data_IF_313997652085
#
_entry.id   IF_313997652085
#
_cell.length_a   1.000
_cell.length_b   1.000
_cell.length_c   1.000
_cell.angle_alpha   90.00
_cell.angle_beta   90.00
_cell.angle_gamma   90.00
#
_symmetry.space_group_name_H-M   'P 1'
#
loop_
_entity.id
_entity.type
_entity.pdbx_description
1 polymer ?
#
# COMPACT_ATOMS: atom_id res chain seq x y z
N UNK A 1 -11.67 27.20 13.66
CA UNK A 1 -10.17 26.71 13.71
C UNK A 1 -9.61 25.31 12.98
N UNK A 2 -8.61 25.08 12.66
CA UNK A 2 -8.29 24.01 11.77
C UNK A 2 -7.76 23.09 12.79
N UNK A 3 -8.45 21.90 13.32
CA UNK A 3 -8.23 21.28 13.83
C UNK A 3 -7.27 19.78 13.22
N UNK A 4 -5.58 19.71 13.23
CA UNK A 4 -5.17 18.95 12.68
C UNK A 4 -4.82 17.46 13.83
N UNK A 5 -5.16 16.05 12.65
CA UNK A 5 -5.29 15.12 13.65
C UNK A 5 -4.44 14.04 12.58
N UNK A 6 -3.36 13.92 13.04
CA UNK A 6 -2.28 13.10 13.15
C UNK A 6 -2.38 11.94 13.27
N UNK A 7 -2.35 10.77 12.38
CA UNK A 7 -2.87 8.98 12.92
C UNK A 7 -1.74 8.63 11.84
N UNK A 8 -1.28 8.17 13.06
CA UNK A 8 0.15 7.47 12.62
C UNK A 8 -0.52 5.91 12.27
N UNK A 9 -0.47 5.51 11.20
CA UNK A 9 -0.64 3.74 10.93
C UNK A 9 0.92 3.12 10.50
N UNK A 10 0.97 1.97 12.10
CA UNK A 10 1.65 1.11 12.07
C UNK A 10 1.61 0.16 11.15
N UNK A 11 2.64 0.57 10.11
CA UNK A 11 3.18 -0.89 9.11
C UNK A 11 3.36 -1.87 9.10
N UNK A 12 2.67 -2.67 9.97
CA UNK A 12 2.86 -4.09 10.39
C UNK A 12 2.75 -5.24 9.68
N UNK A 13 3.55 -5.80 9.34
CA UNK A 13 3.57 -7.34 8.56
C UNK A 13 2.39 -7.78 8.16
N UNK A 14 1.25 -8.15 9.13
CA UNK A 14 0.05 -9.10 9.08
C UNK A 14 -0.44 -8.12 8.49
N UNK A 15 -0.37 -6.86 7.65
CA UNK A 15 -1.84 -6.01 7.18
C UNK A 15 -1.25 -6.00 5.79
N UNK A 16 -0.19 -6.84 5.37
CA UNK A 16 -0.18 -6.43 3.79
C UNK A 16 0.36 -7.92 2.63
N UNK A 17 0.35 -8.71 3.67
CA UNK A 17 0.71 -10.39 2.47
C UNK A 17 -0.25 -10.63 2.36
N UNK A 18 -0.76 -10.51 1.53
CA UNK A 18 -1.97 -10.78 0.96
C UNK A 18 -1.72 -12.75 0.42
N UNK A 19 -2.89 -13.11 0.67
CA UNK A 19 -2.38 -14.29 -0.21
C UNK A 19 -3.74 -14.58 -0.30
N UNK A 20 -4.09 -14.88 -2.10
CA UNK A 20 -5.28 -15.13 -2.77
C UNK A 20 -6.29 -15.89 -2.02
N UNK A 21 -5.63 -17.10 -1.41
CA UNK A 21 -6.69 -18.06 -0.87
C UNK A 21 -7.66 -17.72 0.65
N UNK A 22 -6.89 -16.88 1.46
CA UNK A 22 -7.20 -16.50 3.10
C UNK A 22 -8.21 -15.44 2.74
N UNK A 23 -9.29 -15.36 3.68
CA UNK A 23 -10.78 -14.80 3.66
C UNK A 23 -11.19 -14.05 5.32
N UNK A 24 -9.99 -14.32 6.17
CA UNK A 24 -10.31 -14.14 7.36
C UNK A 24 -9.10 -12.91 7.97
N UNK A 25 -9.59 -11.71 7.83
CA UNK A 25 -8.44 -10.70 8.69
C UNK A 25 -8.63 -10.46 10.26
N UNK A 26 -7.71 -10.85 10.96
CA UNK A 26 -7.83 -9.81 12.61
C UNK A 26 -8.30 -10.98 13.76
N UNK A 27 -7.85 -10.78 15.13
CA UNK A 27 -8.94 -11.27 15.60
C UNK A 27 -9.38 -10.45 16.93
N UNK A 28 -10.10 -10.18 17.43
CA UNK A 28 -10.41 -9.44 18.56
C UNK A 28 -11.53 -8.44 18.64
N UNK A 29 -12.58 -8.26 18.37
CA UNK A 29 -13.40 -7.14 18.85
C UNK A 29 -13.38 -5.88 18.96
N UNK A 30 -13.35 -5.13 17.72
CA UNK A 30 -13.30 -3.83 17.47
C UNK A 30 -14.45 -3.47 17.28
N UNK A 31 -15.12 -2.53 17.11
CA UNK A 31 -16.69 -2.10 17.10
C UNK A 31 -17.26 -2.39 15.44
N UNK A 32 -16.29 -2.59 14.83
CA UNK A 32 -16.28 -2.15 13.26
C UNK A 32 -16.06 -4.20 12.13
N UNK A 33 -16.34 -5.25 13.43
CA UNK A 33 -15.75 -6.92 13.01
C UNK A 33 -16.75 -7.44 11.53
N UNK A 34 -17.50 -6.65 10.77
CA UNK A 34 -18.37 -6.92 9.86
C UNK A 34 -17.11 -7.00 8.34
N UNK A 35 -15.85 -5.67 8.36
CA UNK A 35 -15.18 -6.13 7.81
C UNK A 35 -13.83 -7.02 7.72
N UNK A 36 -13.83 -7.75 8.80
CA UNK A 36 -12.82 -8.74 9.32
C UNK A 36 -12.80 -9.97 8.99
N UNK A 37 -14.05 -10.16 8.07
CA UNK A 37 -14.88 -11.35 7.33
C UNK A 37 -14.54 -10.95 6.16
N UNK A 38 -14.25 -9.75 5.27
CA UNK A 38 -14.22 -9.47 3.84
C UNK A 38 -13.39 -9.44 3.04
N UNK A 39 -12.33 -9.06 3.54
CA UNK A 39 -11.30 -9.56 2.33
C UNK A 39 -10.00 -9.25 2.96
N UNK A 40 -8.92 -10.13 2.55
CA UNK A 40 -7.99 -10.75 3.59
C UNK A 40 -6.84 -9.82 3.12
N UNK A 41 -7.15 -9.10 2.17
CA UNK A 41 -5.82 -8.13 1.57
C UNK A 41 -5.89 -6.61 1.62
N UNK A 42 -4.98 -5.88 1.66
CA UNK A 42 -5.03 -4.24 1.84
C UNK A 42 -5.45 -3.88 3.27
N UNK A 43 -5.30 -4.58 4.11
CA UNK A 43 -5.62 -4.60 5.71
C UNK A 43 -5.05 -3.16 6.37
N UNK A 44 -3.93 -2.61 5.31
CA UNK A 44 -3.60 -1.26 6.02
C UNK A 44 -4.17 -0.33 5.85
N UNK A 45 -4.51 -0.50 4.59
CA UNK A 45 -5.31 0.46 3.84
C UNK A 45 -6.67 0.47 4.36
N UNK A 46 -7.25 -0.71 4.63
CA UNK A 46 -8.58 -0.87 5.32
C UNK A 46 -8.47 0.02 7.16
N UNK A 47 -7.52 -0.20 7.78
CA UNK A 47 -7.68 0.85 8.89
C UNK A 47 -7.68 2.42 8.46
N UNK A 48 -6.89 2.77 7.31
CA UNK A 48 -7.09 3.82 7.30
C UNK A 48 -8.54 4.51 6.60
N UNK A 49 -9.38 3.58 5.68
CA UNK A 49 -10.97 3.93 5.75
C UNK A 49 -11.49 3.98 7.22
N UNK A 50 -10.84 2.72 7.81
CA UNK A 50 -11.60 2.37 9.37
C UNK A 50 -11.76 3.94 9.83
N UNK A 51 -10.20 4.43 10.13
CA UNK A 51 -9.90 5.69 10.81
C UNK A 51 -11.01 7.07 10.34
N UNK A 52 -11.04 6.48 8.84
CA UNK A 52 -11.51 8.19 7.94
C UNK A 52 -13.01 8.32 8.41
N UNK A 53 -13.35 6.52 8.36
CA UNK A 53 -15.18 6.75 8.87
C UNK A 53 -15.37 7.20 10.82
N UNK A 54 -14.38 6.97 11.55
CA UNK A 54 -14.23 7.36 12.72
C UNK A 54 -14.40 8.95 13.01
N UNK A 55 -13.27 9.42 11.59
CA UNK A 55 -13.19 11.22 11.70
C UNK A 55 -14.19 11.67 11.47
N UNK A 56 -15.32 11.00 10.54
CA UNK A 56 -16.52 11.37 9.65
C UNK A 56 -17.75 11.26 10.82
N UNK A 57 -17.83 10.36 11.90
CA UNK A 57 -18.84 9.95 12.98
C UNK A 57 -18.58 10.42 14.41
N UNK A 58 -17.40 11.22 15.05
CA UNK A 58 -17.18 11.48 16.15
C UNK A 58 -16.23 12.80 16.12
N UNK A 59 -16.18 13.60 14.82
CA UNK A 59 -14.97 14.98 15.18
C UNK A 59 -15.49 15.83 14.99
N UNK A 60 -16.79 15.64 15.22
CA UNK A 60 -18.07 17.02 15.93
C UNK A 60 -17.97 17.21 17.78
N UNK A 61 -17.80 16.38 18.25
CA UNK A 61 -17.38 15.99 19.54
C UNK A 61 -15.84 17.24 19.69
N UNK A 62 -14.90 16.78 18.89
CA UNK A 62 -13.58 17.30 19.34
C UNK A 62 -13.59 18.65 19.07
N UNK A 63 -15.06 19.42 18.11
CA UNK A 63 -15.08 20.85 17.81
C UNK A 63 -14.68 20.97 15.79
N UNK A 64 -14.02 19.34 15.41
CA UNK A 64 -13.59 19.59 13.77
C UNK A 64 -15.18 19.78 13.26
N UNK A 65 -15.37 19.67 11.95
CA UNK A 65 -16.24 19.67 10.96
C UNK A 65 -16.13 18.64 10.06
N UNK A 66 -17.01 17.10 10.39
CA UNK A 66 -16.68 16.54 9.87
C UNK A 66 -17.07 16.80 7.90
N UNK A 67 -17.68 17.40 7.31
CA UNK A 67 -17.67 17.90 5.95
C UNK A 67 -15.98 18.34 5.01
N UNK A 68 -15.49 18.94 6.48
CA UNK A 68 -14.20 19.84 5.99
C UNK A 68 -13.18 18.69 6.29
N UNK A 69 -12.86 17.73 6.19
CA UNK A 69 -11.84 16.37 6.58
C UNK A 69 -10.79 16.99 5.26
N UNK A 70 -9.53 17.56 5.19
CA UNK A 70 -8.47 17.28 4.34
C UNK A 70 -7.43 16.16 4.98
N UNK A 71 -7.48 14.64 3.76
CA UNK A 71 -6.10 13.93 3.83
C UNK A 71 -5.08 14.03 3.61
N UNK A 72 -4.36 14.29 3.93
CA UNK A 72 -2.49 14.33 3.43
C UNK A 72 -1.41 13.23 4.06
N UNK A 73 -0.61 13.59 3.38
CA UNK A 73 0.26 12.00 3.07
C UNK A 73 1.52 12.15 2.44
N UNK A 74 2.59 12.13 3.18
CA UNK A 74 4.27 11.75 2.37
C UNK A 74 4.56 10.51 2.08
N UNK A 75 5.38 10.20 0.90
CA UNK A 75 5.91 9.12 0.07
C UNK A 75 4.97 8.11 0.02
N UNK A 76 4.90 6.60 0.69
CA UNK A 76 3.97 5.73 1.12
C UNK A 76 2.65 6.25 1.52
N UNK A 77 2.24 7.38 2.24
CA UNK A 77 1.45 8.66 2.93
C UNK A 77 0.84 9.01 1.52
N UNK A 78 1.86 9.54 0.42
CA UNK A 78 1.17 9.81 -0.44
C UNK A 78 0.48 9.22 -1.48
N UNK A 79 0.88 8.37 -1.68
CA UNK A 79 0.59 7.13 -2.44
C UNK A 79 -0.81 6.39 -1.63
N UNK A 80 -0.80 6.58 -0.53
CA UNK A 80 -2.53 6.37 0.36
C UNK A 80 -3.22 7.68 -0.12
N UNK A 81 -2.88 8.55 0.03
CA UNK A 81 -4.12 9.53 -0.76
C UNK A 81 -4.23 9.18 -1.41
N UNK A 82 -3.49 9.36 -3.34
CA UNK A 82 -3.69 8.62 -4.36
C UNK A 82 -4.68 7.75 -4.55
N UNK A 83 -4.21 6.38 -4.02
CA UNK A 83 -5.15 5.44 -3.68
C UNK A 83 -6.56 5.66 -3.24
N UNK A 84 -6.43 6.50 -2.00
CA UNK A 84 -7.93 6.84 -1.17
C UNK A 84 -8.99 7.94 -2.37
N UNK A 85 -8.18 8.20 -3.41
CA UNK A 85 -9.06 9.28 -4.31
C UNK A 85 -9.74 8.34 -4.99
N UNK A 86 -9.30 6.84 -5.25
CA UNK A 86 -9.57 6.03 -5.88
C UNK A 86 -10.62 4.85 -5.51
N UNK A 87 -9.61 4.30 -4.02
CA UNK A 87 -10.82 3.61 -3.49
C UNK A 87 -12.46 3.60 -3.40
N UNK A 88 -13.14 2.32 -2.94
CA UNK A 88 -13.76 1.94 -3.09
C UNK A 88 -14.67 2.00 -1.64
N UNK A 89 -14.72 3.06 -0.94
CA UNK A 89 -15.21 3.40 0.28
C UNK A 89 -16.04 2.43 0.89
N UNK A 90 -17.17 2.57 0.54
CA UNK A 90 -18.64 2.63 -0.04
C UNK A 90 -19.05 3.99 0.82
N UNK A 91 -20.64 4.42 -0.42
CA UNK A 91 -21.20 6.09 -0.23
C UNK A 91 -20.51 7.22 -0.33
N UNK A 92 -20.81 7.98 -0.04
CA UNK A 92 -19.97 9.33 -0.18
C UNK A 92 -18.63 9.11 0.25
N UNK A 93 -17.55 10.22 -0.22
CA UNK A 93 -16.26 10.39 0.17
C UNK A 93 -16.47 10.97 1.54
N UNK A 94 -15.13 10.19 2.08
CA UNK A 94 -14.68 10.31 3.93
C UNK A 94 -14.11 11.47 3.77
N UNK A 95 -13.64 12.48 2.60
CA UNK A 95 -12.96 13.84 2.76
C UNK A 95 -13.54 14.74 1.25
N UNK A 96 -13.32 15.69 1.92
CA UNK A 96 -13.40 16.91 1.15
C UNK A 96 -12.10 17.78 0.28
N UNK A 97 -10.87 17.17 0.74
CA UNK A 97 -9.41 17.57 0.13
C UNK A 97 -8.69 16.57 0.58
N UNK A 98 -7.45 16.67 -0.56
CA UNK A 98 -6.25 16.00 -0.75
C UNK A 98 -5.20 16.60 -0.63
N UNK A 99 -3.79 16.29 -0.15
CA UNK A 99 -2.60 16.55 0.13
C UNK A 99 -1.61 15.33 -0.35
N UNK A 100 -1.55 15.36 -1.69
CA UNK A 100 -0.39 14.20 -2.27
C UNK A 100 0.97 14.65 -2.17
N UNK A 101 2.06 14.46 -1.35
CA UNK A 101 3.43 14.78 -1.32
C UNK A 101 4.20 13.66 -1.58
N UNK A 102 5.36 13.65 -2.54
CA UNK A 102 6.22 13.03 -3.10
C UNK A 102 5.76 11.50 -3.35
N UNK A 103 4.64 11.12 -4.08
CA UNK A 103 3.92 10.37 -3.64
C UNK A 103 4.97 8.78 -4.86
N UNK A 104 4.77 8.09 -3.90
CA UNK A 104 5.75 6.51 -3.69
C UNK A 104 5.28 5.56 -5.00
N UNK A 105 4.82 6.02 -6.02
CA UNK A 105 4.47 4.76 -7.36
C UNK A 105 5.04 3.39 -7.19
N UNK A 106 4.29 2.37 -6.45
CA UNK A 106 4.22 0.67 -7.11
C UNK A 106 2.97 0.19 -7.51
N UNK A 107 3.47 -1.04 -8.67
CA UNK A 107 2.64 -1.57 -9.93
C UNK A 107 1.23 -2.27 -8.29
N UNK A 108 0.05 -1.60 -8.57
CA UNK A 108 -1.07 -1.85 -8.05
C UNK A 108 -1.40 -3.51 -8.71
N UNK A 109 -0.79 -4.64 -7.93
CA UNK A 109 -0.74 -6.04 -8.60
C UNK A 109 -2.03 -7.42 -8.27
N UNK A 110 -2.32 -8.06 -8.86
CA UNK A 110 -3.53 -9.11 -8.42
C UNK A 110 -2.71 -9.51 -7.00
N UNK A 111 -3.34 -10.01 -6.11
CA UNK A 111 -2.81 -10.62 -4.85
C UNK A 111 -2.42 -12.12 -5.39
N UNK A 112 -2.32 -12.94 -6.60
CA UNK A 112 -1.68 -13.67 -7.03
C UNK A 112 -0.15 -13.82 -7.45
N UNK A 113 0.29 -12.40 -7.99
CA UNK A 113 1.71 -12.32 -7.55
C UNK A 113 2.35 -11.70 -6.57
N UNK A 114 1.66 -11.68 -5.83
CA UNK A 114 2.42 -11.65 -4.20
C UNK A 114 2.45 -12.74 -3.72
N UNK A 115 2.26 -14.37 -4.05
CA UNK A 115 1.91 -15.38 -3.74
C UNK A 115 3.68 -15.96 -3.12
N UNK A 116 4.29 -15.63 -4.00
CA UNK A 116 5.95 -16.11 -3.36
C UNK A 116 6.22 -15.15 -2.18
N UNK A 117 6.04 -14.29 -1.64
CA UNK A 117 6.50 -12.94 -1.22
C UNK A 117 5.82 -13.93 0.06
N UNK A 118 4.33 -13.95 0.11
CA UNK A 118 3.93 -14.44 1.27
C UNK A 118 4.48 -15.59 1.83
N UNK A 119 4.25 -17.08 1.12
CA UNK A 119 5.47 -18.17 1.21
C UNK A 119 6.97 -18.10 1.79
N UNK A 120 7.67 -17.28 1.18
CA UNK A 120 9.08 -17.06 1.82
C UNK A 120 8.80 -16.39 3.32
N UNK A 121 7.63 -15.56 3.72
CA UNK A 121 7.56 -15.05 4.76
C UNK A 121 7.41 -15.93 5.67
N UNK A 122 6.00 -16.67 5.50
CA UNK A 122 5.69 -17.59 5.71
C UNK A 122 6.55 -19.04 6.57
N UNK A 123 7.40 -19.57 5.59
CA UNK A 123 8.68 -19.94 5.81
C UNK A 123 9.84 -19.29 6.77
N UNK A 124 9.59 -18.28 6.19
CA UNK A 124 11.15 -17.59 7.22
C UNK A 124 10.39 -17.62 8.54
N UNK A 125 9.15 -17.62 9.27
CA UNK A 125 8.42 -17.72 10.00
C UNK A 125 8.70 -19.03 10.93
N UNK A 126 9.03 -19.66 10.11
CA UNK A 126 8.57 -21.55 10.47
C UNK A 126 7.32 -22.42 10.67
N UNK A 127 6.06 -21.26 9.67
CA UNK A 127 4.90 -21.26 9.84
C UNK A 127 4.21 -21.61 7.95
N UNK A 128 5.26 -22.02 7.10
CA UNK A 128 5.28 -22.13 5.79
C UNK A 128 4.39 -23.70 5.17
N UNK A 129 3.75 -24.91 6.46
CA UNK A 129 3.52 -25.92 6.60
C UNK A 129 2.66 -26.57 6.27
N UNK A 130 2.06 -27.20 5.43
CA UNK A 130 0.08 -27.02 6.30
C UNK A 130 -0.46 -26.49 4.79
N UNK A 131 -1.90 -26.42 4.78
CA UNK A 131 -3.14 -25.86 4.19
C UNK A 131 -2.59 -24.03 4.70
N UNK A 132 -3.33 -23.33 4.20
CA UNK A 132 -3.20 -21.94 4.00
C UNK A 132 -3.90 -21.69 5.20
N UNK A 133 -4.42 -22.03 6.05
CA UNK A 133 -5.71 -22.05 6.82
C UNK A 133 -4.34 -22.67 8.19
N UNK A 134 -4.43 -23.51 8.05
CA UNK A 134 -2.68 -24.02 9.13
C UNK A 134 -1.56 -22.88 9.40
N UNK A 135 -0.86 -22.50 8.05
CA UNK A 135 -0.17 -21.38 7.54
C UNK A 135 -0.16 -19.85 8.59
N UNK A 136 -1.87 -19.39 8.29
CA UNK A 136 -2.18 -18.27 9.07
C UNK A 136 -2.54 -18.58 10.61
N UNK A 137 -3.08 -19.61 11.20
CA UNK A 137 -2.77 -19.79 12.71
C UNK A 137 -1.89 -19.94 12.80
N UNK A 138 -0.44 -20.38 12.51
CA UNK A 138 0.69 -20.55 12.55
C UNK A 138 1.14 -18.70 13.14
N UNK A 139 1.18 -18.41 12.08
CA UNK A 139 1.71 -16.98 11.98
C UNK A 139 1.21 -16.28 12.91
N UNK A 140 -0.17 -16.16 13.27
CA UNK A 140 -0.84 -15.57 14.34
C UNK A 140 -0.58 -15.57 15.84
N UNK A 141 -0.08 -17.19 15.85
CA UNK A 141 0.08 -17.65 17.20
C UNK A 141 1.90 -16.89 17.31
N UNK A 142 2.20 -16.54 16.43
CA UNK A 142 3.84 -16.26 15.95
C UNK A 142 4.31 -15.07 17.10
N UNK A 143 5.63 -15.13 17.64
CA UNK A 143 6.25 -13.55 18.27
C UNK A 143 6.15 -12.64 17.42
N UNK A 144 5.93 -11.41 17.99
CA UNK A 144 5.85 -10.26 17.02
C UNK A 144 7.66 -10.01 16.70
N UNK A 145 8.40 -10.64 17.59
CA UNK A 145 9.90 -10.78 17.09
C UNK A 145 10.07 -11.70 15.92
N UNK A 146 9.57 -12.67 15.44
CA UNK A 146 9.78 -13.77 14.45
C UNK A 146 9.31 -12.99 13.43
N UNK A 147 7.99 -12.27 13.33
CA UNK A 147 7.17 -11.75 12.35
C UNK A 147 7.91 -10.45 12.01
N UNK A 148 7.92 -9.83 12.71
CA UNK A 148 9.82 -8.62 11.93
C UNK A 148 10.87 -8.65 12.04
N UNK A 149 11.42 -9.55 12.19
CA UNK A 149 12.51 -10.87 11.28
C UNK A 149 12.37 -11.07 10.13
N UNK A 150 11.07 -11.75 10.12
CA UNK A 150 10.45 -12.36 8.54
C UNK A 150 10.47 -11.14 7.47
N UNK A 151 9.72 -9.80 7.65
CA UNK A 151 9.78 -8.95 7.04
C UNK A 151 10.83 -8.24 6.71
N UNK A 152 11.59 -8.24 7.62
CA UNK A 152 12.92 -8.04 7.20
C UNK A 152 13.90 -8.80 6.25
N UNK A 153 13.34 -9.93 6.37
CA UNK A 153 14.17 -10.74 5.44
C UNK A 153 13.44 -11.07 4.27
N UNK A 154 12.30 -10.94 3.93
CA UNK A 154 11.24 -10.39 3.09
C UNK A 154 12.02 -9.20 1.90
N UNK A 155 12.04 -8.08 2.63
CA UNK A 155 12.59 -6.84 2.32
C UNK A 155 14.27 -6.88 1.60
N UNK A 156 14.67 -7.75 2.38
CA UNK A 156 16.67 -7.73 2.27
C UNK A 156 16.90 -9.36 1.47
N UNK A 157 16.21 -10.41 1.69
CA UNK A 157 16.62 -11.39 1.51
C UNK A 157 15.75 -12.46 0.03
N UNK A 158 14.65 -11.55 -0.30
CA UNK A 158 13.64 -12.24 -0.86
C UNK A 158 13.93 -11.90 -2.61
N UNK A 159 14.18 -12.95 -3.37
CA UNK A 159 14.88 -12.72 -4.62
C UNK A 159 13.48 -12.46 -6.04
N UNK A 160 12.36 -12.72 -5.51
CA UNK A 160 11.39 -12.95 -6.18
C UNK A 160 10.59 -11.77 -6.23
N UNK A 161 9.96 -11.65 -7.65
CA UNK A 161 8.57 -10.15 -7.85
C UNK A 161 8.65 -9.51 -6.71
N UNK A 162 8.30 -8.03 -6.26
CA UNK A 162 7.18 -7.80 -5.61
C UNK A 162 7.82 -7.95 -4.08
N UNK A 163 8.14 -7.81 -4.02
CA UNK A 163 9.35 -7.90 -2.62
C UNK A 163 8.74 -6.57 -1.84
N UNK A 164 8.81 -6.90 -0.79
CA UNK A 164 7.99 -6.19 0.41
C UNK A 164 6.34 -6.31 0.33
N UNK A 165 5.97 -5.24 2.10
CA UNK A 165 4.31 -5.22 2.04
C UNK A 165 3.89 -3.74 1.23
N UNK A 166 2.67 -4.14 0.27
CA UNK A 166 2.01 -3.66 -0.11
C UNK A 166 0.54 -3.93 -0.68
N UNK A 167 -0.17 -2.72 -1.20
CA UNK A 167 -1.52 -2.45 -1.57
C UNK A 167 -1.67 -3.62 -2.57
N UNK A 168 -2.34 -4.14 -2.99
CA UNK A 168 -2.93 -5.13 -4.05
C UNK A 168 -4.38 -4.97 -4.86
N UNK A 169 -4.63 -5.03 -5.99
CA UNK A 169 -5.50 -4.52 -6.90
C UNK A 169 -6.73 -6.03 -6.56
N UNK A 170 -7.37 -6.17 -4.87
CA UNK A 170 -8.13 -7.19 -4.73
C UNK A 170 -9.75 -7.05 -5.15
N UNK A 171 -9.81 -5.98 -6.58
CA UNK A 171 -11.33 -6.15 -6.69
C UNK A 171 -12.41 -5.73 -5.72
N UNK A 172 -11.92 -5.21 -4.62
CA UNK A 172 -12.72 -4.94 -3.69
C UNK A 172 -13.17 -3.58 -3.52
N UNK A 173 -11.38 -3.07 -2.49
CA UNK A 173 -11.34 -1.74 -2.11
C UNK A 173 -10.39 -1.22 -3.40
N UNK A 174 -10.23 -1.91 -4.27
CA UNK A 174 -8.97 -1.19 -5.68
C UNK A 174 -9.92 -2.29 -6.69
N UNK A 175 -10.88 -1.71 -7.70
CA UNK A 175 -11.89 -2.30 -8.80
C UNK A 175 -10.97 -2.00 -9.87
N UNK A 176 -9.83 -1.07 -10.49
CA UNK A 176 -9.13 -1.31 -11.05
C UNK A 176 -7.70 -0.48 -11.08
N UNK A 177 -7.03 -0.72 -11.82
CA UNK A 177 -5.58 0.31 -11.79
C UNK A 177 -5.55 2.06 -11.88
N UNK A 178 -5.20 2.48 -11.03
CA UNK A 178 -5.13 3.67 -10.56
C UNK A 178 -4.86 4.90 -11.93
N UNK A 179 -4.16 4.14 -13.25
CA UNK A 179 -4.18 5.07 -14.14
C UNK A 179 -5.55 5.49 -14.85
N UNK A 180 -5.96 4.25 -15.30
CA UNK A 180 -7.41 3.67 -15.87
C UNK A 180 -8.49 4.27 -15.10
N UNK A 181 -8.78 4.63 -13.86
CA UNK A 181 -9.63 4.70 -12.88
C UNK A 181 -9.59 6.64 -13.27
N UNK A 182 -8.52 7.16 -12.88
CA UNK A 182 -8.19 8.51 -13.21
C UNK A 182 -8.74 9.00 -14.60
N UNK A 183 -8.05 8.10 -15.52
CA UNK A 183 -8.35 8.52 -16.61
C UNK A 183 -9.96 8.90 -17.51
N UNK A 184 -10.19 7.42 -17.04
CA UNK A 184 -12.17 7.72 -16.81
C UNK A 184 -12.84 8.25 -16.44
N UNK A 185 -12.29 9.12 -15.09
CA UNK A 185 -12.79 10.17 -13.89
C UNK A 185 -13.77 9.20 -13.26
N UNK A 186 -13.18 8.09 -13.01
CA UNK A 186 -14.02 7.15 -11.76
C UNK A 186 -13.20 7.71 -10.28
N UNK A 187 -13.20 8.50 -10.23
CA UNK A 187 -12.04 9.01 -8.50
C UNK A 187 -13.00 9.93 -8.34
N UNK A 188 -13.00 10.28 -6.86
CA UNK A 188 -13.43 10.91 -5.92
C UNK A 188 -13.10 12.13 -6.27
N UNK A 189 -14.36 13.57 -6.86
CA UNK A 189 -13.91 14.57 -7.49
C UNK A 189 -13.37 16.00 -5.85
N UNK A 190 -12.44 15.82 -5.29
CA UNK A 190 -11.90 16.69 -4.19
C UNK A 190 -11.28 17.68 -4.72
N UNK A 191 -10.81 19.00 -4.45
CA UNK A 191 -9.73 19.80 -4.59
C UNK A 191 -8.08 18.54 -4.52
N UNK A 192 -7.48 18.72 -4.70
CA UNK A 192 -5.92 17.89 -4.57
C UNK A 192 -5.15 19.18 -4.95
N UNK A 193 -4.01 18.81 -3.81
CA UNK A 193 -2.08 19.50 -4.08
C UNK A 193 -1.46 17.87 -4.12
N UNK A 194 -0.82 18.29 -5.10
CA UNK A 194 0.42 17.21 -5.71
C UNK A 194 1.35 17.96 -5.52
N UNK A 195 2.62 17.58 -5.36
CA UNK A 195 3.81 17.75 -5.56
C UNK A 195 5.08 16.58 -5.27
N UNK A 196 6.03 17.07 -5.19
CA UNK A 196 7.52 16.09 -5.37
C UNK A 196 8.44 17.09 -5.19
N UNK A 197 9.86 16.49 -4.34
CA UNK A 197 10.68 17.41 -4.34
C UNK A 197 11.61 17.29 -5.98
N UNK A 198 12.70 18.08 -6.12
CA UNK A 198 12.89 18.34 -6.95
C UNK A 198 14.02 16.61 -7.30
N UNK A 199 14.62 16.01 -6.51
CA UNK A 199 15.46 14.82 -6.74
C UNK A 199 14.76 13.88 -6.19
N UNK A 200 13.62 12.89 -6.40
CA UNK A 200 12.91 12.24 -5.83
C UNK A 200 13.79 10.52 -6.74
N UNK A 201 13.91 9.83 -5.83
CA UNK A 201 14.69 8.53 -6.30
C UNK A 201 13.25 7.25 -5.82
N UNK A 202 13.07 6.58 -6.85
CA UNK A 202 12.39 4.92 -6.70
C UNK A 202 13.74 3.99 -6.24
N UNK A 203 15.09 4.50 -6.70
CA UNK A 203 15.67 3.46 -6.72
C UNK A 203 17.40 3.05 -5.93
N UNK A 204 17.26 2.33 -5.28
CA UNK A 204 18.17 1.54 -4.39
C UNK A 204 18.93 0.82 -5.39
N UNK A 205 20.57 0.45 -5.81
CA UNK A 205 21.12 -0.03 -6.59
C UNK A 205 22.11 0.07 -7.29
N UNK A 206 22.99 -0.67 -8.24
CA UNK A 206 24.08 0.03 -8.99
C UNK A 206 23.22 0.34 -10.32
N UNK A 207 22.61 0.10 -11.07
CA UNK A 207 21.99 1.03 -12.11
C UNK A 207 20.61 1.36 -12.49
N UNK A 208 20.31 1.95 -13.27
CA UNK A 208 18.56 2.31 -13.81
C UNK A 208 18.61 1.02 -14.24
N UNK A 209 18.76 0.04 -14.95
CA UNK A 209 18.27 -0.80 -15.28
C UNK A 209 17.39 -2.43 -14.18
N UNK A 210 18.76 -2.32 -13.33
CA UNK A 210 18.27 -2.81 -12.06
C UNK A 210 17.25 -2.72 -11.31
N UNK A 211 17.40 -1.39 -11.15
CA UNK A 211 15.94 -0.74 -10.55
C UNK A 211 15.18 -0.83 -10.98
N UNK A 212 14.68 -0.52 -12.09
CA UNK A 212 13.56 -0.88 -12.99
C UNK A 212 12.74 -2.05 -12.90
N UNK A 213 14.04 -3.43 -12.97
CA UNK A 213 13.70 -4.84 -12.93
C UNK A 213 13.04 -5.37 -11.64
N UNK A 214 13.67 -4.46 -10.68
CA UNK A 214 13.23 -4.99 -9.37
C UNK A 214 11.53 -4.17 -8.55
N UNK A 215 11.58 -2.91 -9.17
CA UNK A 215 10.51 -2.24 -9.25
C UNK A 215 8.96 -2.72 -10.04
N UNK A 216 9.75 -3.14 -11.70
CA UNK A 216 8.81 -3.61 -12.75
C UNK A 216 8.76 -4.62 -13.17
N UNK A 217 9.19 -5.39 -12.71
CA UNK A 217 9.61 -7.09 -13.03
C UNK A 217 9.28 -7.56 -14.19
N UNK A 218 7.74 -6.95 -14.86
CA UNK A 218 7.41 -7.19 -16.33
C UNK A 218 8.01 -6.40 -17.18
N UNK A 219 8.34 -5.39 -16.97
CA UNK A 219 8.92 -4.82 -18.10
C UNK A 219 10.27 -5.71 -18.95
N UNK A 220 9.31 -5.69 -20.03
CA UNK A 220 10.47 -6.36 -21.70
C UNK A 220 11.87 -5.49 -21.24
N UNK A 221 13.09 -6.23 -21.57
CA UNK A 221 14.39 -5.24 -21.93
C UNK A 221 14.30 -4.70 -22.64
N UNK A 222 13.43 -4.72 -23.90
CA UNK A 222 13.34 -3.18 -24.83
C UNK A 222 12.68 -2.23 -24.10
N UNK A 223 12.06 -2.19 -23.37
CA UNK A 223 11.15 -0.94 -22.65
C UNK A 223 11.98 -0.38 -21.58
N UNK A 224 13.44 -1.38 -20.99
CA UNK A 224 13.84 -0.86 -20.35
C UNK A 224 15.04 0.08 -21.12
N UNK A 225 15.43 -0.47 -21.99
CA UNK A 225 16.59 -0.18 -23.27
C UNK A 225 15.92 1.48 -23.62
N UNK A 226 14.78 1.17 -23.46
CA UNK A 226 14.10 2.49 -24.11
C UNK A 226 13.38 3.40 -23.30
N UNK A 227 13.24 3.25 -21.71
CA UNK A 227 13.73 3.85 -20.68
C UNK A 227 14.93 5.15 -20.50
N UNK A 228 15.77 3.55 -20.65
CA UNK A 228 17.68 4.27 -20.11
C UNK A 228 17.70 4.91 -21.39
N UNK A 229 17.45 4.58 -22.87
CA UNK A 229 17.58 5.81 -24.02
C UNK A 229 17.22 7.50 -23.73
N UNK A 230 15.48 7.67 -22.66
CA UNK A 230 15.22 9.09 -22.92
C UNK A 230 15.43 9.48 -21.71
N UNK A 231 16.51 8.97 -20.70
CA UNK A 231 17.21 9.31 -19.34
C UNK A 231 18.50 8.39 -19.71
N UNK A 232 19.16 9.56 -20.44
CA UNK A 232 20.62 9.12 -20.16
C UNK A 232 21.35 9.45 -19.23
N UNK A 233 22.31 8.55 -18.76
CA UNK A 233 23.23 9.72 -17.29
C UNK A 233 23.99 10.30 -17.73
N UNK A 234 24.13 10.74 -18.62
CA UNK A 234 24.96 12.11 -18.87
C UNK A 234 24.35 13.35 -18.85
N UNK A 235 22.79 12.93 -18.59
CA UNK A 235 22.23 14.31 -17.93
C UNK A 235 22.42 14.51 -16.97
N UNK A 236 22.37 13.93 -16.15
CA UNK A 236 22.53 13.72 -14.33
C UNK A 236 23.73 13.62 -13.86
N UNK A 237 24.41 14.38 -13.99
CA UNK A 237 25.95 14.21 -12.72
C UNK A 237 25.77 14.35 -11.54
N UNK A 238 26.24 13.65 -11.14
CA UNK A 238 25.99 13.49 -9.91
C UNK A 238 27.36 14.71 -9.16
N UNK A 239 26.48 15.43 -8.29
CA UNK A 239 27.30 16.66 -8.07
C UNK A 239 28.10 16.40 -6.68
N UNK A 240 27.98 15.29 -6.33
CA UNK A 240 28.78 14.46 -5.09
C UNK A 240 30.04 13.70 -4.97
#
# INVERSE_FOLDING_TARGET
MAEVISMIFEVTAFMYHSHPGWFFGNPANWPFDHWIHQSPTNVGFLDQIQALKWISQYIDTFRGDPTKVTINGESAGGSAVELHLIANEGGKPLFSGAIAQSVYRFPLVPPEQTVGNFDFYANFSRCGSGSLAEQMACLRNASVSTLARAQDAVMYNYTGSYRGSRPVLDGTVFTDYPRRLFRSGQFKKVPVIVGAVSNETLANGASIPEALKSYFPELTDAEIDDLVALYPASDFVSTD
#
